data_IF_398486382048
#
_entry.id   IF_398486382048
#
_cell.length_a   1.000
_cell.length_b   1.000
_cell.length_c   1.000
_cell.angle_alpha   90.00
_cell.angle_beta   90.00
_cell.angle_gamma   90.00
#
_symmetry.space_group_name_H-M   'P 1'
#
loop_
_entity.id
_entity.type
_entity.pdbx_description
1 polymer ?
#
# COMPACT_ATOMS: atom_id res chain seq x y z
N UNK A 1 13.13 2.57 -7.48
CA UNK A 1 14.74 2.02 -7.36
C UNK A 1 14.34 2.07 -6.35
N UNK A 2 15.44 1.16 -5.78
CA UNK A 2 15.40 1.04 -4.51
C UNK A 2 14.70 -0.28 -3.70
N UNK A 3 15.23 -0.50 -2.34
CA UNK A 3 14.35 -1.14 -1.46
C UNK A 3 12.94 -1.47 -1.55
N UNK A 4 12.25 -0.61 -1.63
CA UNK A 4 10.67 -0.16 -1.59
C UNK A 4 9.99 -1.25 -2.93
N UNK A 5 11.05 -1.11 -3.89
CA UNK A 5 10.65 -1.89 -5.22
C UNK A 5 10.37 -3.48 -5.25
N UNK A 6 11.07 -3.94 -4.11
CA UNK A 6 10.89 -5.51 -3.34
C UNK A 6 9.88 -5.61 -3.02
N UNK A 7 9.12 -4.22 -2.11
CA UNK A 7 7.44 -4.87 -1.39
C UNK A 7 6.46 -5.09 -2.63
N UNK A 8 7.14 -4.24 -3.43
CA UNK A 8 5.64 -3.91 -4.74
C UNK A 8 5.88 -5.01 -5.54
N UNK A 9 7.26 -5.67 -5.76
CA UNK A 9 7.25 -6.82 -6.53
C UNK A 9 6.48 -8.16 -5.93
N UNK A 10 7.00 -8.11 -4.53
CA UNK A 10 6.26 -9.27 -3.82
C UNK A 10 4.41 -9.08 -4.18
N UNK A 11 4.35 -8.15 -3.76
CA UNK A 11 2.85 -7.96 -3.87
C UNK A 11 2.15 -8.45 -5.43
N UNK A 12 2.89 -7.84 -6.57
CA UNK A 12 2.87 -8.19 -8.01
C UNK A 12 2.67 -9.38 -8.08
N UNK A 13 3.82 -9.97 -7.77
CA UNK A 13 4.05 -11.19 -7.94
C UNK A 13 2.70 -12.67 -7.01
N UNK A 14 2.56 -12.26 -6.04
CA UNK A 14 1.22 -12.88 -5.25
C UNK A 14 -0.04 -12.48 -6.07
N UNK A 15 -0.66 -11.24 -7.04
CA UNK A 15 -1.64 -11.45 -7.68
C UNK A 15 -1.22 -12.20 -8.71
N UNK A 16 0.24 -12.22 -9.39
CA UNK A 16 0.11 -12.75 -10.81
C UNK A 16 -0.10 -14.11 -10.59
N UNK A 17 0.73 -14.96 -9.60
CA UNK A 17 0.25 -16.28 -9.02
C UNK A 17 -1.18 -16.68 -8.92
N UNK A 18 -1.92 -16.18 -8.32
CA UNK A 18 -3.08 -16.10 -8.00
C UNK A 18 -4.13 -16.17 -9.26
N UNK A 19 -3.81 -15.64 -10.24
CA UNK A 19 -4.57 -14.84 -11.12
C UNK A 19 -4.41 -16.14 -12.37
N UNK A 20 -3.11 -16.15 -12.03
CA UNK A 20 -2.51 -17.01 -13.28
C UNK A 20 -2.00 -18.28 -13.37
N UNK A 21 -1.91 -18.98 -11.87
CA UNK A 21 -1.47 -20.09 -11.29
C UNK A 21 0.01 -20.63 -11.93
N UNK A 22 0.24 -19.54 -12.24
CA UNK A 22 1.74 -20.00 -12.65
C UNK A 22 2.90 -19.30 -11.76
N UNK A 23 3.56 -19.67 -11.23
CA UNK A 23 5.30 -19.27 -10.33
C UNK A 23 5.44 -18.10 -11.59
N UNK A 24 6.32 -17.18 -10.21
CA UNK A 24 6.92 -15.89 -11.28
C UNK A 24 8.28 -16.37 -10.46
N UNK A 25 9.50 -16.20 -11.09
CA UNK A 25 10.91 -15.96 -10.79
C UNK A 25 10.88 -14.62 -10.25
N UNK A 26 10.56 -13.75 -8.90
CA UNK A 26 10.72 -12.46 -8.37
C UNK A 26 12.12 -12.19 -8.55
N UNK A 27 12.66 -12.89 -8.00
CA UNK A 27 14.48 -12.89 -7.62
C UNK A 27 15.26 -12.26 -8.55
N UNK A 28 14.70 -12.52 -10.49
CA UNK A 28 15.45 -12.22 -11.12
C UNK A 28 14.38 -10.86 -12.11
N UNK A 29 13.82 -10.79 -11.67
CA UNK A 29 13.32 -8.83 -11.46
C UNK A 29 13.48 -8.03 -10.52
N UNK A 30 14.26 -8.48 -9.66
CA UNK A 30 14.89 -7.30 -8.32
C UNK A 30 16.36 -6.68 -9.25
N UNK A 31 16.18 -5.20 -9.04
CA UNK A 31 17.58 -4.39 -9.30
C UNK A 31 18.04 -4.00 -8.12
N UNK A 32 19.99 -3.80 -8.23
CA UNK A 32 20.19 -3.67 -7.35
C UNK A 32 20.49 -1.64 -7.36
N UNK A 33 19.52 -1.15 -7.97
CA UNK A 33 19.64 0.49 -8.22
C UNK A 33 19.05 0.84 -6.99
N UNK A 34 20.10 1.70 -6.65
CA UNK A 34 19.99 2.42 -5.38
C UNK A 34 18.72 3.44 -5.14
N UNK A 35 18.01 4.08 -4.39
CA UNK A 35 16.79 4.82 -4.23
C UNK A 35 18.34 5.93 -4.09
N UNK A 36 18.00 7.08 -4.96
CA UNK A 36 18.79 8.43 -4.36
C UNK A 36 18.45 9.30 -3.02
N UNK A 37 17.25 9.08 -2.81
CA UNK A 37 16.57 9.60 -1.68
C UNK A 37 16.17 8.36 -0.39
N UNK A 38 16.04 9.16 0.85
CA UNK A 38 16.08 8.09 2.02
C UNK A 38 13.93 8.55 2.14
N UNK A 39 13.68 7.40 2.72
CA UNK A 39 12.49 7.32 3.49
C UNK A 39 11.62 6.24 3.78
N UNK A 40 10.69 6.07 4.04
CA UNK A 40 9.75 4.60 4.42
C UNK A 40 8.82 4.88 2.88
N UNK A 41 8.86 3.19 2.95
CA UNK A 41 7.10 3.14 1.64
C UNK A 41 6.99 1.94 2.42
N UNK A 42 5.62 1.87 2.25
CA UNK A 42 4.82 0.92 3.52
C UNK A 42 3.90 0.76 2.42
N UNK A 43 3.88 -0.66 1.14
CA UNK A 43 3.07 -0.91 -0.01
C UNK A 43 1.78 -1.60 0.50
N UNK A 44 0.44 -1.83 0.57
CA UNK A 44 -0.54 -2.40 1.04
C UNK A 44 -1.52 -2.90 -0.36
N UNK A 45 -2.17 -3.89 0.07
CA UNK A 45 -3.40 -3.61 -1.17
C UNK A 45 -4.70 -4.69 0.42
N UNK A 46 -5.78 -4.03 0.11
CA UNK A 46 -6.92 -4.18 0.16
C UNK A 46 -7.59 -5.26 -0.76
N UNK A 47 -8.26 -6.17 -0.20
CA UNK A 47 -9.15 -7.77 -0.70
C UNK A 47 -10.29 -7.72 -0.56
N UNK A 48 -11.67 -7.94 -1.40
CA UNK A 48 -12.55 -7.74 -1.11
C UNK A 48 -13.30 -8.80 -1.07
N UNK A 49 -12.31 -10.35 -0.55
CA UNK A 49 -12.61 -11.25 0.12
C UNK A 49 -12.57 -11.16 1.22
N UNK A 50 -11.90 -10.65 2.03
CA UNK A 50 -10.97 -10.07 3.21
C UNK A 50 -12.07 -9.07 3.63
N UNK A 51 -12.55 -9.74 5.19
CA UNK A 51 -12.99 -8.78 6.16
C UNK A 51 -12.37 -8.10 6.77
N UNK A 52 -11.30 -7.51 6.43
CA UNK A 52 -10.03 -6.50 7.26
C UNK A 52 -9.76 -5.21 5.75
N UNK A 53 -9.97 -4.23 6.07
CA UNK A 53 -9.97 -2.87 5.53
C UNK A 53 -8.59 -2.18 5.83
N UNK A 54 -7.76 -3.04 5.02
CA UNK A 54 -6.15 -2.19 5.87
C UNK A 54 -6.31 -0.53 5.18
N UNK A 55 -6.40 -0.13 4.01
CA UNK A 55 -6.75 1.38 3.57
C UNK A 55 -7.52 2.30 4.69
N UNK A 56 -8.70 1.96 5.66
CA UNK A 56 -9.09 2.66 5.85
C UNK A 56 -8.12 2.78 7.50
N UNK A 57 -8.30 1.50 7.62
CA UNK A 57 -7.24 1.53 9.14
C UNK A 57 -6.30 2.32 8.96
N UNK A 58 -5.43 2.30 7.70
CA UNK A 58 -4.42 3.35 7.45
C UNK A 58 -4.61 4.55 7.63
N UNK A 59 -5.35 5.07 6.99
CA UNK A 59 -5.81 6.27 6.92
C UNK A 59 -6.24 7.09 7.90
N UNK A 60 -7.18 6.50 9.07
CA UNK A 60 -7.74 5.93 10.14
C UNK A 60 -5.99 6.53 11.16
N UNK A 61 -5.20 5.46 10.80
CA UNK A 61 -4.34 5.81 11.84
C UNK A 61 -3.43 7.21 11.62
N UNK A 62 -3.36 7.64 10.11
CA UNK A 62 -2.89 9.16 9.72
C UNK A 62 -3.73 10.19 10.48
N UNK A 63 -4.72 10.25 10.12
CA UNK A 63 -5.94 10.89 10.92
C UNK A 63 -5.60 11.76 12.55
N UNK A 64 -5.13 10.16 12.94
CA UNK A 64 -5.52 10.30 14.00
C UNK A 64 -3.87 10.63 14.67
N UNK A 65 -3.11 10.24 14.21
CA UNK A 65 -1.79 10.55 14.19
C UNK A 65 -1.05 11.92 13.96
N UNK A 66 -2.38 13.16 13.84
CA UNK A 66 -2.13 14.77 12.85
C UNK A 66 -1.93 15.20 14.41
N UNK A 67 -1.20 15.97 14.89
CA UNK A 67 -1.10 17.21 15.06
C UNK A 67 -1.71 18.40 15.28
N UNK A 68 -1.76 18.97 14.08
CA UNK A 68 -2.38 20.28 13.38
C UNK A 68 -3.03 19.91 12.12
N UNK A 69 -2.86 19.40 11.27
CA UNK A 69 -3.97 19.28 10.02
C UNK A 69 -3.36 17.98 9.22
N UNK A 70 -4.34 17.58 8.20
CA UNK A 70 -4.13 16.60 7.34
C UNK A 70 -4.38 16.98 6.08
N UNK A 71 -3.80 17.04 5.13
CA UNK A 71 -4.54 17.52 3.74
C UNK A 71 -4.16 15.77 2.87
N UNK A 72 -5.62 16.31 2.43
CA UNK A 72 -5.60 14.94 1.85
C UNK A 72 -5.91 15.32 0.05
N UNK A 73 -5.41 14.68 -0.78
CA UNK A 73 -6.03 14.77 -2.18
C UNK A 73 -6.13 13.45 -2.82
N UNK A 74 -7.29 13.43 -3.07
CA UNK A 74 -8.25 12.65 -4.08
C UNK A 74 -9.02 13.21 -4.76
N UNK A 75 -9.28 11.90 -5.78
CA UNK A 75 -10.54 12.31 -6.89
C UNK A 75 -11.72 11.73 -6.37
N UNK A 76 -11.84 10.45 -5.47
CA UNK A 76 -12.65 10.31 -4.94
C UNK A 76 -12.48 10.19 -3.67
N UNK A 77 -13.16 10.78 -2.92
CA UNK A 77 -13.57 11.01 -1.45
C UNK A 77 -14.88 10.69 -0.92
N UNK A 78 -15.12 9.42 -0.61
CA UNK A 78 -16.02 8.54 0.50
C UNK A 78 -15.84 8.88 1.73
N UNK A 79 -16.28 9.47 2.40
CA UNK A 79 -16.27 9.70 4.19
C UNK A 79 -17.56 8.96 4.16
N UNK A 80 -16.84 7.57 5.35
CA UNK A 80 -18.10 6.94 6.20
C UNK A 80 -18.51 7.62 7.62
N UNK A 81 -19.13 6.84 8.23
CA UNK A 81 -19.47 7.38 9.42
C UNK A 81 -18.11 7.30 10.54
N UNK A 82 -17.17 6.33 10.27
CA UNK A 82 -16.18 6.10 11.45
C UNK A 82 -15.20 7.28 11.10
N UNK A 83 -14.96 8.10 9.65
CA UNK A 83 -14.14 8.99 9.62
C UNK A 83 -14.85 10.28 9.68
N UNK A 84 -16.15 10.37 10.14
CA UNK A 84 -16.51 11.67 10.42
C UNK A 84 -16.76 12.18 11.62
N UNK A 85 -17.00 10.96 12.36
CA UNK A 85 -16.33 11.23 14.22
C UNK A 85 -14.86 11.07 14.81
N UNK A 86 -13.90 11.22 14.10
CA UNK A 86 -12.63 11.67 13.55
C UNK A 86 -12.40 13.46 14.12
#
# INVERSE_FOLDING_TARGET
>A
KGDAVKSFLAMFCSMWEFTTKKSIDMLSHISDEKALDRGFMLPYSDDPLSNKNHGEGIYMQILNSAQRYVYITTPYLIIDNSMNDL
#
